data_IF_021354649042
#
_entry.id   IF_021354649042
#
_cell.length_a   1.000
_cell.length_b   1.000
_cell.length_c   1.000
_cell.angle_alpha   90.00
_cell.angle_beta   90.00
_cell.angle_gamma   90.00
#
_symmetry.space_group_name_H-M   'P 1'
#
loop_
_entity.id
_entity.type
_entity.pdbx_description
1 polymer ?
#
# COMPACT_ATOMS: atom_id res chain seq x y z
N UNK A 1 9.87 4.68 -2.26
CA UNK A 1 8.68 5.31 -2.11
C UNK A 1 7.51 4.83 -2.50
N UNK A 2 6.37 4.73 -2.10
CA UNK A 2 5.34 3.88 -2.48
C UNK A 2 4.09 4.77 -3.19
N UNK A 3 4.21 5.36 -4.66
CA UNK A 3 3.72 6.04 -5.52
C UNK A 3 2.64 5.61 -5.90
N UNK A 4 2.03 4.41 -6.05
CA UNK A 4 0.69 3.67 -6.42
C UNK A 4 -0.02 3.23 -5.02
N UNK A 5 -0.02 3.41 -4.15
CA UNK A 5 -0.74 2.82 -3.10
C UNK A 5 -1.89 3.19 -3.30
N UNK A 6 -2.18 4.84 -3.15
CA UNK A 6 -3.88 5.26 -2.90
C UNK A 6 -4.06 4.65 -4.75
N UNK A 7 -3.90 5.19 -5.52
CA UNK A 7 -4.42 4.48 -7.11
C UNK A 7 -5.15 3.60 -6.83
N UNK A 8 -3.79 2.40 -6.42
CA UNK A 8 -4.04 0.81 -6.58
C UNK A 8 -5.50 0.46 -5.47
N UNK A 9 -5.15 1.33 -4.51
CA UNK A 9 -6.54 1.05 -3.02
C UNK A 9 -7.93 1.54 -3.76
N UNK A 10 -7.94 2.39 -4.34
CA UNK A 10 -9.16 3.29 -4.64
C UNK A 10 -9.30 2.65 -6.15
N UNK A 11 -8.61 2.15 -6.72
CA UNK A 11 -8.84 0.94 -7.76
C UNK A 11 -9.82 -0.12 -7.37
N UNK A 12 -9.03 -0.67 -6.19
CA UNK A 12 -9.74 -2.09 -5.37
C UNK A 12 -10.86 -1.32 -4.94
N UNK A 13 -11.44 -0.08 -4.76
CA UNK A 13 -12.25 -0.28 -3.99
C UNK A 13 -12.23 -0.33 -2.41
N UNK A 14 -11.42 0.39 -2.03
CA UNK A 14 -10.85 0.07 -0.33
C UNK A 14 -10.55 1.26 -0.18
N UNK A 15 -11.24 1.55 1.42
CA UNK A 15 -10.79 2.33 2.32
C UNK A 15 -9.44 2.56 2.64
N UNK A 16 -8.70 3.32 3.47
CA UNK A 16 -8.29 3.07 4.10
C UNK A 16 -7.56 2.50 5.60
N UNK A 17 -8.99 2.64 5.92
CA UNK A 17 -9.17 1.33 7.02
C UNK A 17 -9.55 0.12 6.57
N UNK A 18 -9.38 -0.43 5.85
CA UNK A 18 -10.01 -1.59 4.73
C UNK A 18 -8.87 -2.06 4.84
N UNK A 19 -7.68 -1.33 3.78
CA UNK A 19 -6.33 -2.34 3.49
C UNK A 19 -6.03 -2.17 4.93
N UNK A 20 -5.82 -1.26 5.79
CA UNK A 20 -5.04 -1.79 7.08
C UNK A 20 -5.58 -2.63 7.98
N UNK A 21 -6.68 -3.29 7.75
CA UNK A 21 -7.28 -4.56 8.39
C UNK A 21 -6.91 -5.90 7.78
N UNK A 22 -7.26 -5.18 6.56
CA UNK A 22 -6.40 -6.55 5.29
C UNK A 22 -5.01 -6.67 5.72
N UNK A 23 -4.48 -5.83 5.62
CA UNK A 23 -2.92 -6.02 5.03
C UNK A 23 -2.48 -5.80 6.50
N UNK A 24 -2.81 -5.94 7.70
CA UNK A 24 -2.54 -6.17 9.14
C UNK A 24 -1.70 -4.93 9.36
N UNK A 25 -1.46 -3.87 8.80
CA UNK A 25 -1.07 -2.39 9.14
C UNK A 25 -1.44 -1.70 9.53
N UNK A 26 -1.04 -0.68 10.82
CA UNK A 26 -1.76 0.56 11.19
C UNK A 26 -2.27 1.64 10.11
N UNK A 27 -3.91 1.59 10.58
CA UNK A 27 -3.95 3.12 9.56
C UNK A 27 -3.17 3.85 9.56
N UNK A 28 -2.65 4.57 10.07
CA UNK A 28 -1.78 5.76 10.47
C UNK A 28 -1.15 5.48 9.41
N UNK A 29 -0.26 3.92 9.13
CA UNK A 29 0.70 3.95 9.00
C UNK A 29 0.72 3.97 7.12
N UNK A 30 -0.55 3.61 6.93
CA UNK A 30 -1.41 3.89 5.31
C UNK A 30 -1.12 5.29 5.18
N UNK A 31 -2.03 6.34 5.54
CA UNK A 31 -2.05 7.25 5.56
C UNK A 31 -0.70 7.88 5.03
N UNK A 32 0.49 7.82 6.39
CA UNK A 32 2.29 8.24 5.85
C UNK A 32 1.94 7.50 4.64
N UNK A 33 2.54 6.35 4.31
CA UNK A 33 2.81 5.61 3.17
C UNK A 33 2.21 6.64 1.59
N UNK A 34 1.18 6.57 1.95
CA UNK A 34 0.14 7.21 0.76
C UNK A 34 0.73 8.75 0.52
N UNK A 35 0.58 9.97 1.62
CA UNK A 35 1.54 10.63 1.48
C UNK A 35 3.16 10.81 1.50
N UNK A 36 3.54 9.33 1.47
CA UNK A 36 4.95 10.25 1.23
C UNK A 36 6.05 10.33 2.32
N UNK A 37 5.50 10.10 3.38
CA UNK A 37 6.06 11.14 4.58
C UNK A 37 6.88 9.98 5.24
N UNK A 38 6.45 8.33 4.68
CA UNK A 38 7.08 7.62 5.25
C UNK A 38 7.30 5.72 4.13
N UNK A 39 8.27 5.80 3.70
CA UNK A 39 8.39 4.67 3.10
C UNK A 39 8.45 3.15 3.71
N UNK A 40 7.11 1.83 3.35
CA UNK A 40 7.66 0.80 4.10
C UNK A 40 8.67 -0.10 3.42
N UNK A 41 8.82 -0.71 5.01
CA UNK A 41 9.66 -1.77 4.68
C UNK A 41 9.22 -2.90 3.77
N UNK A 42 10.05 -3.70 3.34
CA UNK A 42 10.22 -4.87 2.54
C UNK A 42 8.87 -5.41 2.77
N UNK A 43 8.97 -5.72 3.95
CA UNK A 43 7.73 -6.55 4.56
C UNK A 43 6.57 -6.01 4.58
N UNK A 44 6.56 -4.41 5.03
CA UNK A 44 5.57 -4.15 5.34
C UNK A 44 4.43 -4.00 3.37
N UNK A 45 5.79 -3.82 2.32
CA UNK A 45 4.95 -3.29 1.10
C UNK A 45 4.59 -4.97 0.49
N UNK A 46 5.45 -5.95 0.96
CA UNK A 46 4.89 -7.73 0.89
C UNK A 46 3.60 -7.46 1.40
N UNK A 47 3.37 -6.93 2.51
CA UNK A 47 1.59 -7.16 2.97
C UNK A 47 0.69 -6.56 2.40
N UNK A 48 1.16 -5.09 1.95
CA UNK A 48 0.24 -4.30 1.50
C UNK A 48 0.01 -4.79 -0.03
N UNK A 49 0.64 -5.06 -0.81
CA UNK A 49 0.67 -5.77 -2.29
C UNK A 49 0.08 -7.30 -1.99
N UNK A 50 0.19 -8.24 -1.24
CA UNK A 50 -0.76 -8.95 -1.73
C UNK A 50 -2.29 -8.82 -0.71
N UNK A 51 -2.93 -7.83 -0.43
CA UNK A 51 -3.51 -7.23 0.55
C UNK A 51 -4.55 -7.15 -1.08
N UNK A 52 -3.83 -6.42 -1.61
CA UNK A 52 -4.33 -5.48 -2.62
C UNK A 52 -4.10 -6.36 -4.47
N UNK A 53 -4.02 -7.56 -3.89
CA UNK A 53 -3.52 -8.45 -5.02
C UNK A 53 -2.79 -7.77 -6.16
N UNK A 54 -1.70 -7.47 -6.11
CA UNK A 54 -0.62 -7.14 -6.98
C UNK A 54 0.76 -7.05 -6.51
N UNK A 55 1.83 -7.20 -7.47
CA UNK A 55 2.67 -7.42 -6.85
C UNK A 55 3.57 -5.83 -6.10
N UNK A 56 4.87 -6.27 -5.32
CA UNK A 56 5.59 -5.33 -5.06
C UNK A 56 5.90 -4.23 -5.97
N UNK A 57 6.55 -4.26 -7.20
CA UNK A 57 6.52 -3.64 -8.13
C UNK A 57 5.70 -2.71 -9.21
N UNK A 58 4.29 -3.61 -8.54
CA UNK A 58 3.42 -2.22 -9.76
C UNK A 58 2.87 -1.71 -7.81
N UNK A 59 3.55 -1.74 -6.69
CA UNK A 59 2.77 -0.92 -5.59
C UNK A 59 3.40 0.36 -5.58
N UNK A 60 5.10 0.20 -6.02
CA UNK A 60 6.10 1.01 -5.84
C UNK A 60 6.23 1.92 -7.12
N UNK A 61 5.66 1.63 -8.18
CA UNK A 61 5.57 2.23 -9.51
C UNK A 61 6.58 1.83 -10.39
N UNK A 62 7.26 0.75 -10.18
CA UNK A 62 8.55 0.54 -10.85
C UNK A 62 8.53 -0.24 -12.14
N UNK A 63 8.57 -0.29 -13.22
CA UNK A 63 8.28 -0.48 -14.60
C UNK A 63 9.61 -1.38 -14.62
N UNK A 64 8.57 -2.74 -15.19
CA UNK A 64 9.14 -3.67 -14.76
C UNK A 64 10.79 -3.76 -16.06
#
# INVERSE_FOLDING_TARGET
MVSNLKEIRKAKGMTQAQLAEAAKIHRILIAKYETGRVDPTLNSAEKLASALGVTVDELIGKAG
#
